data_IF_135734754460
#
_entry.id   IF_135734754460
#
_cell.length_a   1.000
_cell.length_b   1.000
_cell.length_c   1.000
_cell.angle_alpha   90.00
_cell.angle_beta   90.00
_cell.angle_gamma   90.00
#
_symmetry.space_group_name_H-M   'P 1'
#
loop_
_entity.id
_entity.type
_entity.pdbx_description
1 polymer ?
#
# COMPACT_ATOMS: atom_id res chain seq x y z
N UNK A 1 20.34 20.06 -23.83
CA UNK A 1 19.35 19.76 -23.03
C UNK A 1 18.66 18.95 -22.81
N UNK A 2 19.29 18.48 -21.25
CA UNK A 2 19.14 17.32 -20.36
C UNK A 2 17.97 16.92 -20.41
N UNK A 3 17.77 15.70 -21.12
CA UNK A 3 16.20 15.10 -20.94
C UNK A 3 16.36 14.61 -19.44
N UNK A 4 15.17 15.28 -18.79
CA UNK A 4 14.77 15.30 -17.41
C UNK A 4 14.52 13.96 -17.27
N UNK A 5 15.65 12.85 -16.60
CA UNK A 5 14.53 11.63 -16.32
C UNK A 5 13.75 11.76 -15.63
N UNK A 6 12.16 10.97 -16.43
CA UNK A 6 11.28 11.35 -15.65
C UNK A 6 11.33 9.78 -14.34
N UNK A 7 10.92 10.31 -13.54
CA UNK A 7 10.69 8.77 -13.01
C UNK A 7 8.85 8.84 -12.51
N UNK A 8 8.20 7.92 -12.49
CA UNK A 8 7.05 7.56 -12.33
C UNK A 8 7.02 6.94 -10.65
N UNK A 9 6.27 7.43 -10.26
CA UNK A 9 5.68 6.62 -9.19
C UNK A 9 4.38 6.01 -8.71
N UNK A 10 4.21 5.22 -9.01
CA UNK A 10 2.84 4.85 -8.61
C UNK A 10 2.45 4.02 -7.67
N UNK A 11 1.04 4.57 -6.91
CA UNK A 11 0.63 4.32 -5.97
C UNK A 11 0.24 2.38 -5.88
N UNK A 12 0.35 1.60 -5.30
CA UNK A 12 -0.62 0.20 -4.90
C UNK A 12 -1.73 0.54 -4.73
N UNK A 13 -2.62 0.45 -3.68
CA UNK A 13 -3.84 0.70 -3.44
C UNK A 13 -4.67 1.83 -4.14
N UNK A 14 -5.43 1.21 -4.54
CA UNK A 14 -6.35 1.67 -5.76
C UNK A 14 -6.25 1.98 -6.98
N UNK A 15 -4.66 2.04 -7.41
CA UNK A 15 -3.96 2.08 -8.39
C UNK A 15 -3.68 0.76 -9.33
N UNK A 16 -2.48 0.04 -8.15
CA UNK A 16 -2.33 -1.51 -9.16
C UNK A 16 -3.18 -2.22 -8.92
N UNK A 17 -3.76 -2.42 -7.44
CA UNK A 17 -4.84 -3.32 -7.31
C UNK A 17 -6.37 -2.20 -6.87
N UNK A 18 -7.60 -2.64 -7.36
CA UNK A 18 -8.46 -2.13 -7.02
C UNK A 18 -9.22 -1.67 -5.66
N UNK A 19 -9.78 -0.60 -5.16
CA UNK A 19 -9.56 0.39 -3.55
C UNK A 19 -11.22 -1.15 -3.17
N UNK A 20 -11.53 -1.99 -3.87
CA UNK A 20 -12.47 -2.51 -3.22
C UNK A 20 -11.94 -3.74 -2.49
N UNK A 21 -11.12 -4.56 -3.52
CA UNK A 21 -10.71 -5.98 -2.77
C UNK A 21 -9.64 -5.19 -1.25
N UNK A 22 -8.59 -4.27 -1.96
CA UNK A 22 -7.83 -3.28 -0.62
C UNK A 22 -8.84 -3.06 0.26
N UNK A 23 -9.79 -2.13 0.44
CA UNK A 23 -10.56 -2.08 1.70
C UNK A 23 -11.21 -3.18 2.61
N UNK A 24 -11.44 -4.39 1.75
CA UNK A 24 -11.46 -5.45 2.20
C UNK A 24 -11.06 -6.17 3.10
N UNK A 25 -9.56 -6.01 2.74
CA UNK A 25 -8.08 -6.74 3.38
C UNK A 25 -8.19 -6.10 4.52
N UNK A 26 -8.23 -4.91 4.53
CA UNK A 26 -7.65 -3.62 5.32
C UNK A 26 -8.90 -3.38 6.46
N UNK A 27 -10.16 -3.93 5.87
CA UNK A 27 -10.96 -3.63 7.13
C UNK A 27 -10.89 -4.99 8.20
N UNK A 28 -10.64 -5.84 7.58
CA UNK A 28 -10.96 -7.75 8.16
C UNK A 28 -9.88 -7.65 9.07
N UNK A 29 -8.57 -7.21 8.23
CA UNK A 29 -7.39 -7.32 9.57
C UNK A 29 -7.45 -6.11 10.54
N UNK A 30 -7.74 -4.96 10.50
CA UNK A 30 -8.32 -4.01 11.21
C UNK A 30 -9.30 -4.88 12.47
N UNK A 31 -10.51 -5.03 12.03
CA UNK A 31 -11.52 -6.04 12.81
C UNK A 31 -10.60 -7.21 13.72
N UNK A 32 -9.99 -7.67 13.08
CA UNK A 32 -8.95 -9.17 13.65
C UNK A 32 -8.45 -8.58 14.93
N UNK A 33 -7.38 -7.48 14.26
CA UNK A 33 -6.34 -6.69 15.29
C UNK A 33 -7.03 -5.91 16.70
N UNK A 34 -8.29 -5.77 16.58
CA UNK A 34 -8.77 -5.24 17.59
C UNK A 34 -9.56 -6.28 18.52
N UNK A 35 -10.03 -7.54 17.54
CA UNK A 35 -10.69 -8.41 18.72
C UNK A 35 -9.04 -8.68 19.31
N UNK A 36 -8.01 -9.30 18.64
CA UNK A 36 -6.85 -9.92 19.44
C UNK A 36 -6.52 -8.26 20.36
N UNK A 37 -6.27 -7.34 20.96
CA UNK A 37 -6.12 -6.52 21.45
C UNK A 37 -7.17 -6.81 23.07
N UNK A 38 -8.67 -6.89 22.33
CA UNK A 38 -9.43 -7.61 23.47
C UNK A 38 -9.66 -9.15 24.26
N UNK A 39 -9.00 -9.84 23.34
CA UNK A 39 -8.61 -11.32 23.74
C UNK A 39 -7.34 -11.19 25.33
N UNK A 40 -6.49 -9.81 24.94
CA UNK A 40 -5.86 -9.17 26.07
C UNK A 40 -6.18 -8.78 27.21
N UNK A 41 -7.31 -8.75 27.13
CA UNK A 41 -8.58 -7.72 28.12
C UNK A 41 -7.80 -6.46 28.20
N UNK A 42 -7.58 -5.76 26.67
CA UNK A 42 -8.04 -4.56 26.34
C UNK A 42 -8.94 -3.77 26.09
N UNK A 43 -9.63 -2.87 26.69
CA UNK A 43 -10.81 -2.18 26.31
C UNK A 43 -10.31 -0.81 25.22
N UNK A 44 -11.67 -1.70 24.00
CA UNK A 44 -11.60 -0.55 22.56
C UNK A 44 -12.19 -0.03 22.74
N UNK A 45 -12.89 1.27 22.82
CA UNK A 45 -13.81 2.59 22.61
C UNK A 45 -14.68 2.10 21.25
N UNK A 46 -16.09 2.11 21.36
CA UNK A 46 -17.09 2.25 20.19
C UNK A 46 -16.76 2.66 19.11
N UNK A 47 -15.96 4.13 18.93
CA UNK A 47 -15.52 5.15 18.04
C UNK A 47 -14.48 4.41 17.38
N UNK A 48 -13.67 3.24 17.72
CA UNK A 48 -12.33 3.58 17.18
C UNK A 48 -12.99 1.48 16.46
N UNK A 49 -14.12 0.87 16.11
CA UNK A 49 -14.73 -0.16 15.50
C UNK A 49 -14.48 0.04 14.21
N UNK A 50 -14.60 1.20 13.63
CA UNK A 50 -14.73 1.68 12.05
C UNK A 50 -13.53 1.55 11.52
N UNK A 51 -12.92 1.05 10.72
CA UNK A 51 -11.18 0.93 10.06
C UNK A 51 -11.48 2.46 8.90
N UNK A 52 -10.50 3.24 9.51
CA UNK A 52 -10.39 4.22 8.70
C UNK A 52 -9.04 4.62 8.88
N UNK A 53 -8.33 5.64 8.33
CA UNK A 53 -7.11 6.29 8.37
C UNK A 53 -6.56 6.80 9.70
N UNK A 54 -7.36 7.69 9.88
CA UNK A 54 -7.60 8.39 11.36
C UNK A 54 -7.83 7.30 12.57
N UNK A 55 -8.57 6.29 12.38
CA UNK A 55 -8.88 5.68 13.67
C UNK A 55 -7.46 4.59 13.84
N UNK A 56 -7.31 4.05 12.63
CA UNK A 56 -5.07 3.51 12.25
C UNK A 56 -4.94 4.04 13.31
N UNK A 57 -4.60 5.17 12.81
CA UNK A 57 -3.10 6.08 13.19
C UNK A 57 -3.68 6.74 14.97
N UNK A 58 -4.58 6.76 15.56
CA UNK A 58 -4.87 6.93 16.53
C UNK A 58 -4.79 5.55 17.33
N UNK A 59 -5.27 4.12 16.89
CA UNK A 59 -5.66 3.01 17.84
C UNK A 59 -3.76 2.63 18.09
N UNK A 60 -2.70 2.73 16.76
CA UNK A 60 -1.60 2.66 16.90
C UNK A 60 -0.94 3.46 17.72
N UNK A 61 -1.23 4.23 18.08
CA UNK A 61 -0.57 5.56 18.96
C UNK A 61 -1.13 4.90 20.42
N UNK A 62 -2.39 4.88 20.33
CA UNK A 62 -2.81 4.48 21.65
C UNK A 62 -2.74 2.92 22.45
N UNK A 63 -1.93 1.90 21.20
CA UNK A 63 -2.03 0.97 22.26
C UNK A 63 -0.97 0.16 21.82
N UNK A 64 0.27 -0.10 22.57
CA UNK A 64 1.51 -0.62 22.39
C UNK A 64 1.21 -1.94 21.74
N UNK A 65 2.37 -2.41 20.28
CA UNK A 65 1.87 -3.11 19.57
C UNK A 65 0.70 -3.44 18.70
N UNK A 66 -0.25 -2.81 18.65
CA UNK A 66 -1.44 -2.81 17.59
C UNK A 66 -1.01 -2.94 16.29
N UNK A 67 0.12 -2.08 16.19
CA UNK A 67 0.78 -2.36 14.49
C UNK A 67 1.47 -3.65 14.16
N UNK A 68 2.27 -4.23 15.13
CA UNK A 68 2.56 -5.86 15.07
C UNK A 68 1.22 -6.67 14.84
N UNK A 69 0.46 -6.60 15.76
CA UNK A 69 -0.94 -7.45 15.68
C UNK A 69 -1.50 -7.22 13.87
N UNK A 70 -1.36 -6.30 13.73
CA UNK A 70 -2.09 -5.51 12.90
C UNK A 70 -1.84 -6.24 11.41
N UNK A 71 -0.29 -5.99 11.56
CA UNK A 71 0.32 -6.58 10.10
C UNK A 71 0.70 -8.03 10.24
N UNK A 72 0.58 -8.57 11.16
CA UNK A 72 0.71 -10.17 11.00
C UNK A 72 -0.83 -10.36 10.40
N UNK A 73 -2.01 -10.00 11.02
CA UNK A 73 -3.61 -9.77 10.85
C UNK A 73 -3.86 -9.92 9.52
N UNK A 74 -3.02 -8.59 9.00
CA UNK A 74 -3.27 -8.41 7.25
C UNK A 74 -2.48 -9.45 6.47
N UNK A 75 -1.32 -9.95 6.82
CA UNK A 75 -0.67 -11.57 6.19
C UNK A 75 -1.77 -12.10 6.40
N UNK A 76 -2.28 -12.79 7.39
CA UNK A 76 -3.12 -13.93 7.21
C UNK A 76 -4.54 -13.91 6.27
N UNK A 77 -4.88 -12.18 6.41
CA UNK A 77 -6.20 -11.71 5.51
C UNK A 77 -6.07 -11.96 4.20
N UNK A 78 -4.53 -11.28 3.77
CA UNK A 78 -4.35 -11.47 2.14
C UNK A 78 -3.72 -12.42 2.30
N UNK A 79 -3.34 -13.63 2.24
CA UNK A 79 -3.37 -14.87 1.83
C UNK A 79 -5.16 -15.86 1.53
N UNK A 80 -5.74 -15.28 2.09
CA UNK A 80 -7.37 -15.82 1.65
C UNK A 80 -7.88 -14.99 0.61
N UNK A 81 -7.20 -13.90 0.08
CA UNK A 81 -7.96 -13.02 -1.48
C UNK A 81 -6.58 -12.70 -2.30
N UNK A 82 -5.49 -13.44 -1.80
CA UNK A 82 -3.98 -13.79 -2.72
C UNK A 82 -4.49 -14.54 -4.05
N UNK A 83 -5.43 -15.35 -4.07
CA UNK A 83 -5.85 -16.37 -5.71
C UNK A 83 -6.43 -14.91 -6.01
N UNK A 84 -7.62 -14.40 -5.82
CA UNK A 84 -8.44 -13.53 -6.53
C UNK A 84 -7.87 -12.15 -6.38
N UNK A 85 -6.62 -11.75 -5.61
CA UNK A 85 -6.15 -10.55 -6.26
C UNK A 85 -5.44 -10.85 -7.94
N UNK A 86 -4.75 -12.31 -7.74
CA UNK A 86 -3.91 -12.43 -8.97
C UNK A 86 -5.16 -12.51 -9.99
N UNK A 87 -6.11 -13.09 -10.09
CA UNK A 87 -6.95 -13.22 -10.96
C UNK A 87 -7.53 -12.42 -11.88
N UNK A 88 -7.99 -11.34 -10.41
CA UNK A 88 -9.00 -9.99 -11.17
C UNK A 88 -7.88 -8.84 -11.16
N UNK A 89 -6.72 -8.93 -10.51
CA UNK A 89 -6.38 -8.09 -10.36
C UNK A 89 -4.55 -7.20 -11.11
N UNK A 90 -4.19 -8.71 -11.60
CA UNK A 90 -2.92 -9.30 -12.58
C UNK A 90 -3.28 -8.87 -13.92
N UNK A 91 -3.84 -8.86 -14.43
CA UNK A 91 -4.35 -8.80 -16.42
C UNK A 91 -4.10 -7.09 -15.84
N UNK A 92 -5.37 -6.28 -14.90
CA UNK A 92 -5.08 -4.67 -14.80
C UNK A 92 -4.48 -3.85 -14.44
N UNK A 93 -3.16 -4.71 -13.69
CA UNK A 93 -2.16 -4.20 -13.02
C UNK A 93 -1.08 -3.62 -14.46
N UNK A 94 -1.01 -5.44 -15.05
CA UNK A 94 -0.11 -5.16 -16.16
C UNK A 94 -0.67 -4.55 -17.04
N UNK A 95 -1.67 -4.28 -17.51
CA UNK A 95 -2.39 -3.25 -18.42
C UNK A 95 -2.01 -1.81 -18.12
N UNK A 96 -2.12 -1.80 -17.19
CA UNK A 96 -1.68 -0.04 -16.69
C UNK A 96 -0.44 0.03 -16.51
N UNK A 97 0.41 -0.83 -16.41
CA UNK A 97 1.80 -1.05 -16.03
C UNK A 97 2.62 -0.51 -17.49
N UNK A 98 1.97 -1.07 -18.36
CA UNK A 98 2.33 -1.13 -19.47
C UNK A 98 1.93 0.17 -20.13
N UNK A 99 0.86 0.51 -20.11
CA UNK A 99 0.42 2.05 -20.96
C UNK A 99 1.46 2.87 -19.80
N UNK A 100 1.42 3.12 -18.87
CA UNK A 100 2.29 3.63 -18.04
C UNK A 100 3.34 4.17 -18.65
N UNK A 101 3.93 2.81 -19.10
CA UNK A 101 5.31 2.83 -19.44
C UNK A 101 5.61 3.59 -20.85
N UNK A 102 4.44 3.11 -21.85
CA UNK A 102 4.48 3.29 -23.42
C UNK A 102 4.42 4.99 -23.06
N UNK A 103 3.40 5.71 -22.60
CA UNK A 103 3.12 7.16 -22.52
C UNK A 103 3.81 8.24 -22.41
N UNK A 104 4.39 7.32 -21.18
CA UNK A 104 5.37 8.59 -20.89
C UNK A 104 6.90 8.54 -20.70
N UNK A 105 7.28 7.00 -21.16
CA UNK A 105 8.31 6.29 -21.57
C UNK A 105 9.21 6.99 -20.52
N UNK A 106 9.08 6.73 -19.06
CA UNK A 106 9.88 7.29 -18.17
C UNK A 106 11.36 6.49 -17.72
N UNK A 107 12.75 6.94 -17.45
CA UNK A 107 13.53 6.28 -17.09
C UNK A 107 13.36 5.09 -15.88
N UNK A 108 12.79 5.43 -14.94
CA UNK A 108 12.12 4.60 -13.86
C UNK A 108 11.08 4.97 -13.40
N UNK A 109 10.28 3.32 -12.87
CA UNK A 109 8.89 3.07 -12.43
C UNK A 109 9.04 2.78 -11.01
N UNK A 110 8.57 3.30 -10.06
CA UNK A 110 8.71 2.86 -8.43
C UNK A 110 7.29 2.63 -7.44
N UNK A 111 6.72 1.63 -7.31
CA UNK A 111 5.88 1.12 -6.24
C UNK A 111 6.09 1.79 -5.23
N UNK A 112 5.08 3.37 -4.53
CA UNK A 112 4.88 3.60 -3.07
C UNK A 112 3.73 3.52 -2.85
N UNK A 113 3.84 2.52 -1.46
CA UNK A 113 2.67 1.95 -0.47
C UNK A 113 2.90 2.28 0.57
N UNK A 114 1.86 1.99 1.22
CA UNK A 114 2.03 1.56 2.92
C UNK A 114 1.47 0.14 3.33
N UNK A 115 1.73 -0.38 2.13
CA UNK A 115 0.89 -2.02 2.23
C UNK A 115 2.11 -3.09 2.71
N UNK A 116 1.73 -3.17 4.05
CA UNK A 116 3.02 -4.07 4.88
C UNK A 116 3.47 -5.37 3.73
N UNK A 117 2.69 -5.49 3.04
CA UNK A 117 2.59 -6.92 1.87
C UNK A 117 2.96 -6.67 0.63
N UNK A 118 3.24 -5.11 0.28
CA UNK A 118 3.71 -5.11 -0.92
C UNK A 118 4.32 -5.52 -1.69
N UNK A 119 5.33 -6.70 -1.08
CA UNK A 119 6.36 -7.34 -2.13
C UNK A 119 5.35 -8.79 -2.80
N UNK A 120 4.80 -8.94 -1.31
CA UNK A 120 4.15 -10.38 -2.33
C UNK A 120 2.87 -10.08 -2.87
N UNK A 121 2.26 -9.13 -2.56
CA UNK A 121 1.44 -8.39 -4.14
C UNK A 121 1.45 -8.80 -5.03
N UNK A 122 2.58 -7.40 -5.32
CA UNK A 122 3.39 -7.07 -6.66
C UNK A 122 4.54 -8.52 -7.03
N UNK A 123 5.08 -9.50 -6.31
CA UNK A 123 5.17 -10.49 -6.98
C UNK A 123 3.95 -11.43 -7.48
N UNK A 124 2.81 -10.88 -7.12
CA UNK A 124 1.45 -12.00 -7.93
C UNK A 124 1.18 -11.35 -9.05
N UNK A 125 1.24 -10.41 -8.65
CA UNK A 125 -0.03 -9.27 -10.31
C UNK A 125 1.27 -8.64 -11.30
N UNK A 126 2.58 -8.41 -10.83
CA UNK A 126 3.22 -7.38 -11.32
C UNK A 126 5.04 -8.51 -11.23
N UNK A 127 5.24 -9.72 -11.17
CA UNK A 127 6.24 -10.03 -10.94
C UNK A 127 7.65 -9.86 -12.05
N UNK A 128 7.20 -8.99 -12.88
CA UNK A 128 8.64 -8.18 -13.76
C UNK A 128 9.41 -7.17 -12.87
N UNK A 129 8.30 -6.43 -11.87
CA UNK A 129 8.78 -5.36 -11.08
C UNK A 129 10.16 -5.93 -10.21
N UNK A 130 11.11 -5.43 -9.90
CA UNK A 130 12.37 -6.14 -9.18
C UNK A 130 11.89 -5.03 -7.95
N UNK A 131 12.47 -5.91 -7.05
CA UNK A 131 12.08 -5.65 -5.25
C UNK A 131 12.31 -4.42 -4.80
N UNK A 132 13.73 -3.81 -5.37
CA UNK A 132 14.43 -2.66 -5.24
C UNK A 132 13.53 -1.05 -5.73
N UNK A 133 11.96 -1.87 -6.28
CA UNK A 133 11.38 -0.68 -7.21
C UNK A 133 10.31 -1.11 -6.09
N UNK A 134 9.98 -1.28 -4.82
CA UNK A 134 9.05 -1.17 -4.49
C UNK A 134 9.58 -0.47 -2.76
N UNK A 135 9.20 0.95 -2.63
CA UNK A 135 9.08 0.95 -1.44
C UNK A 135 8.37 1.19 -0.54
N UNK A 136 7.99 0.24 0.64
CA UNK A 136 7.13 0.45 1.78
C UNK A 136 7.52 1.48 2.53
N UNK A 137 6.20 1.90 2.90
CA UNK A 137 6.78 3.13 4.12
C UNK A 137 5.99 2.83 5.25
N UNK A 138 6.14 3.62 6.51
CA UNK A 138 5.03 3.24 7.71
C UNK A 138 3.57 3.98 7.21
N UNK A 139 2.83 3.45 7.42
CA UNK A 139 1.15 3.59 7.43
C UNK A 139 0.90 4.12 8.70
N UNK A 140 1.10 4.57 9.42
CA UNK A 140 0.43 5.47 10.42
C UNK A 140 1.36 6.58 10.19
N UNK A 141 2.44 6.89 9.54
CA UNK A 141 3.01 8.34 9.27
C UNK A 141 3.05 8.46 7.85
N UNK A 142 2.29 7.73 7.05
CA UNK A 142 1.99 7.59 5.45
C UNK A 142 2.17 8.74 4.59
N UNK A 143 1.49 9.86 5.16
CA UNK A 143 1.54 11.18 4.68
C UNK A 143 2.78 12.18 4.35
N UNK A 144 3.53 11.92 5.49
CA UNK A 144 4.59 12.53 6.16
C UNK A 144 5.72 11.64 4.84
N UNK A 145 6.27 10.33 5.69
CA UNK A 145 6.91 9.51 4.85
C UNK A 145 6.86 9.14 3.02
N UNK A 146 5.95 8.93 2.39
CA UNK A 146 5.83 9.46 1.27
C UNK A 146 5.85 10.84 1.08
N UNK A 147 5.94 11.85 1.48
CA UNK A 147 6.47 13.23 0.87
C UNK A 147 7.78 13.09 1.17
N UNK A 148 8.82 12.82 1.95
CA UNK A 148 10.23 12.43 1.94
C UNK A 148 10.70 11.60 0.74
N UNK A 149 9.86 10.62 0.65
CA UNK A 149 10.42 9.79 -0.33
C UNK A 149 10.22 10.54 -1.95
N UNK A 150 8.98 11.26 -2.31
CA UNK A 150 9.01 11.86 -3.14
C UNK A 150 9.72 12.93 -3.82
N UNK A 151 10.56 13.69 -2.40
CA UNK A 151 11.48 14.91 -2.13
C UNK A 151 12.35 14.00 -2.66
N UNK A 152 12.80 12.84 -2.24
CA UNK A 152 14.08 12.07 -2.49
C UNK A 152 14.53 11.82 -3.67
N UNK A 153 13.24 11.52 -4.37
CA UNK A 153 13.06 11.13 -5.85
C UNK A 153 13.17 12.24 -6.78
N UNK A 154 13.39 13.46 -6.29
CA UNK A 154 13.44 14.57 -7.13
C UNK A 154 14.90 15.03 -7.14
N UNK A 155 15.84 14.57 -6.42
CA UNK A 155 17.72 14.69 -6.64
C UNK A 155 17.73 13.63 -7.94
N UNK A 156 16.70 12.47 -8.06
CA UNK A 156 17.18 12.13 -9.22
C UNK A 156 16.54 12.31 -10.43
N UNK A 157 15.56 13.22 -10.72
CA UNK A 157 15.09 13.21 -11.52
C UNK A 157 13.59 13.97 -11.53
N UNK A 158 13.25 14.53 -12.63
CA UNK A 158 11.50 14.65 -12.87
C UNK A 158 10.42 13.51 -12.07
N UNK A 159 9.61 14.22 -11.01
CA UNK A 159 8.95 12.85 -10.47
C UNK A 159 7.48 13.26 -10.95
N UNK A 160 6.94 12.44 -10.91
CA UNK A 160 5.08 12.38 -11.65
C UNK A 160 4.62 10.70 -10.61
N UNK A 161 3.92 11.49 -9.70
CA UNK A 161 3.04 10.60 -9.12
C UNK A 161 1.69 10.50 -9.77
N UNK A 162 1.52 8.80 -9.82
CA UNK A 162 0.41 8.39 -10.12
C UNK A 162 -0.63 8.01 -9.21
N UNK A 163 -2.10 8.37 -9.13
CA UNK A 163 -2.79 7.79 -7.88
C UNK A 163 -4.17 7.68 -8.77
N UNK A 164 -4.95 6.98 -8.74
CA UNK A 164 -6.60 7.20 -8.40
C UNK A 164 -6.99 8.54 -7.82
N UNK A 165 -7.74 9.59 -8.32
CA UNK A 165 -8.26 10.39 -7.49
C UNK A 165 -9.62 10.23 -6.58
N UNK A 166 -9.67 10.42 -4.82
CA UNK A 166 -10.12 9.14 -4.17
C UNK A 166 -11.61 10.35 -3.49
#
# INVERSE_FOLDING_TARGET
MEEKNLILVVDLDGTLISEEISQKIYREAYANALERLREREIEIPSEFQEHNFLNYCKVVRRYEGFEEIYKSEYSQVLEKYMEELKEKEGKNARWLYTQLATLFVPSDIIILTANPEAHSIINQILPEISREKIIVVDGSAYVEEKRKVLESLKSFGKVLYISRQR
#
